data_IF_785989478298
#
_entry.id   IF_785989478298
#
_cell.length_a   1.000
_cell.length_b   1.000
_cell.length_c   1.000
_cell.angle_alpha   90.00
_cell.angle_beta   90.00
_cell.angle_gamma   90.00
#
_symmetry.space_group_name_H-M   'P 1'
#
loop_
_entity.id
_entity.type
_entity.pdbx_description
1 polymer ?
#
# COMPACT_ATOMS: atom_id res chain seq x y z
N UNK A 1 6.12 8.85 -19.29
CA UNK A 1 6.19 8.34 -17.52
C UNK A 1 7.65 7.98 -17.11
N UNK A 2 7.42 7.85 -15.81
CA UNK A 2 9.13 7.89 -15.57
C UNK A 2 10.17 6.24 -15.80
N UNK A 3 9.11 5.97 -16.55
CA UNK A 3 9.44 5.00 -17.81
C UNK A 3 10.62 4.96 -18.60
N UNK A 4 11.00 6.44 -18.66
CA UNK A 4 11.66 6.80 -19.77
C UNK A 4 12.73 7.41 -19.61
N UNK A 5 13.16 7.36 -17.94
CA UNK A 5 14.70 7.67 -18.09
C UNK A 5 15.41 6.35 -17.46
N UNK A 6 14.95 5.35 -17.59
CA UNK A 6 15.11 4.02 -17.92
C UNK A 6 15.83 3.50 -16.24
N UNK A 7 15.76 2.48 -15.92
CA UNK A 7 15.76 1.43 -14.95
C UNK A 7 17.56 1.82 -13.92
N UNK A 8 18.39 2.58 -14.49
CA UNK A 8 19.70 3.16 -14.69
C UNK A 8 19.91 4.25 -14.31
N UNK A 9 18.83 5.42 -14.99
CA UNK A 9 19.07 6.22 -14.55
C UNK A 9 19.54 7.38 -13.30
N UNK A 10 20.71 7.83 -13.12
CA UNK A 10 21.69 8.04 -12.12
C UNK A 10 20.58 9.19 -11.08
N UNK A 11 20.26 10.04 -11.79
CA UNK A 11 19.22 11.42 -11.17
C UNK A 11 17.57 10.22 -10.41
N UNK A 12 17.38 9.43 -11.12
CA UNK A 12 16.04 8.75 -10.68
C UNK A 12 16.48 7.71 -9.89
N UNK A 13 17.71 7.08 -9.67
CA UNK A 13 18.21 6.33 -8.76
C UNK A 13 18.25 7.17 -6.99
N UNK A 14 19.39 8.47 -7.57
CA UNK A 14 19.46 8.99 -6.27
C UNK A 14 17.85 9.74 -5.96
N UNK A 15 16.90 10.09 -6.50
CA UNK A 15 15.54 10.13 -6.07
C UNK A 15 15.22 9.53 -4.97
N UNK A 16 14.91 8.15 -5.84
CA UNK A 16 13.98 6.90 -5.19
C UNK A 16 15.00 6.27 -3.68
N UNK A 17 16.37 6.84 -3.71
CA UNK A 17 17.42 6.27 -2.78
C UNK A 17 16.81 7.83 -1.93
N UNK A 18 16.95 8.71 -2.35
CA UNK A 18 16.40 10.02 -0.84
C UNK A 18 15.05 9.76 -0.62
N UNK A 19 13.66 9.33 -1.55
CA UNK A 19 12.70 8.88 -1.51
C UNK A 19 12.66 8.01 -0.07
N UNK A 20 12.97 6.94 -0.40
CA UNK A 20 12.89 5.10 0.80
C UNK A 20 13.95 6.08 1.84
N UNK A 21 15.20 6.87 1.95
CA UNK A 21 15.67 7.43 3.49
C UNK A 21 14.62 8.53 3.87
N UNK A 22 13.74 9.10 3.18
CA UNK A 22 12.78 10.08 3.76
C UNK A 22 11.50 9.08 4.01
N UNK A 23 10.95 8.17 3.56
CA UNK A 23 10.21 6.99 4.27
C UNK A 23 10.66 6.42 5.78
N UNK A 24 12.51 6.34 5.82
CA UNK A 24 12.45 5.91 6.92
C UNK A 24 12.65 7.01 8.05
N UNK A 25 13.11 8.06 7.77
CA UNK A 25 13.30 9.33 8.27
C UNK A 25 11.92 9.77 9.47
N UNK A 26 11.07 10.16 8.04
CA UNK A 26 9.74 10.32 9.06
C UNK A 26 8.60 9.65 8.92
N UNK A 27 8.39 8.53 8.88
CA UNK A 27 8.10 7.39 9.36
C UNK A 27 7.31 6.57 7.56
N UNK A 28 6.94 5.30 7.61
CA UNK A 28 6.26 4.76 6.45
C UNK A 28 5.03 5.01 6.19
N UNK A 29 4.34 5.84 7.48
CA UNK A 29 2.67 5.77 7.08
C UNK A 29 2.67 7.04 6.76
N UNK A 30 3.29 7.96 7.65
CA UNK A 30 3.50 9.64 7.00
C UNK A 30 3.86 10.12 5.69
N UNK A 31 4.61 9.13 5.31
CA UNK A 31 5.27 9.54 3.87
C UNK A 31 4.27 8.91 2.90
N UNK A 32 3.57 7.87 2.73
CA UNK A 32 2.33 7.46 2.46
C UNK A 32 1.22 8.07 2.35
N UNK A 33 0.65 9.01 3.62
CA UNK A 33 -0.02 9.86 3.65
C UNK A 33 0.04 11.39 2.84
N UNK A 34 1.44 11.33 2.86
CA UNK A 34 2.10 12.34 2.09
C UNK A 34 2.05 12.48 0.42
N UNK A 35 2.04 11.09 0.14
CA UNK A 35 2.05 10.76 -1.16
C UNK A 35 0.24 10.77 -1.65
N UNK A 36 -0.40 10.30 -0.99
CA UNK A 36 -1.76 11.02 -0.83
C UNK A 36 -2.05 12.09 -1.14
N UNK A 37 -1.80 12.97 -0.29
CA UNK A 37 -1.96 14.54 -0.50
C UNK A 37 -1.34 15.01 -1.99
N UNK A 38 -0.39 14.10 -2.10
CA UNK A 38 0.19 14.85 -3.74
C UNK A 38 -0.47 14.05 -4.69
N UNK A 39 -0.86 13.21 -4.58
CA UNK A 39 -1.94 12.71 -5.78
C UNK A 39 -3.09 13.35 -5.92
N UNK A 40 -3.85 13.90 -4.98
CA UNK A 40 -4.87 14.90 -4.79
C UNK A 40 -4.60 15.76 -5.60
N UNK A 41 -4.02 16.50 -5.09
CA UNK A 41 -3.19 17.65 -6.06
C UNK A 41 -3.22 17.69 -7.44
N UNK A 42 -2.40 16.84 -7.89
CA UNK A 42 -2.69 16.27 -9.19
C UNK A 42 -3.41 15.82 -9.81
N UNK A 43 -4.43 15.11 -9.43
CA UNK A 43 -5.81 14.81 -9.35
C UNK A 43 -6.97 15.80 -9.87
N UNK A 44 -6.69 16.77 -9.09
CA UNK A 44 -7.91 18.20 -8.74
C UNK A 44 -7.51 19.24 -9.27
N UNK A 45 -5.51 19.13 -10.16
CA UNK A 45 -5.34 20.52 -10.65
C UNK A 45 -4.90 20.30 -12.65
N UNK A 46 -6.37 20.79 -13.22
CA UNK A 46 -5.96 20.83 -14.39
C UNK A 46 -4.33 21.45 -15.17
N UNK A 47 -3.37 20.90 -15.46
CA UNK A 47 -2.52 20.83 -16.95
C UNK A 47 -1.56 22.20 -15.93
N UNK A 48 -1.73 23.26 -14.73
CA UNK A 48 -1.69 24.33 -14.23
C UNK A 48 -0.30 24.30 -13.33
N UNK A 49 0.47 23.64 -13.13
CA UNK A 49 1.57 23.54 -12.20
C UNK A 49 2.53 23.11 -12.73
N UNK A 50 3.41 24.37 -13.23
CA UNK A 50 5.00 24.65 -13.07
C UNK A 50 5.70 24.35 -14.48
N UNK A 51 6.90 24.48 -14.97
CA UNK A 51 6.93 24.50 -16.87
C UNK A 51 7.17 22.99 -17.16
N UNK A 52 5.99 22.66 -17.21
CA UNK A 52 6.04 21.53 -18.26
C UNK A 52 4.68 21.70 -19.26
N UNK A 53 4.59 22.05 -20.13
CA UNK A 53 3.37 22.81 -20.95
C UNK A 53 2.44 21.67 -21.37
N UNK A 54 1.62 21.70 -21.81
CA UNK A 54 0.42 20.82 -22.67
C UNK A 54 -1.22 20.99 -21.83
N UNK A 55 -2.26 20.12 -22.83
CA UNK A 55 -3.47 19.81 -22.40
C UNK A 55 -3.24 19.26 -21.00
N UNK A 56 -4.71 19.03 -20.96
CA UNK A 56 -5.00 18.23 -19.28
C UNK A 56 -4.61 16.83 -19.58
N UNK A 57 -3.87 16.17 -18.69
CA UNK A 57 -3.12 14.89 -19.01
C UNK A 57 -4.88 13.64 -18.98
N UNK A 58 -4.32 13.12 -19.82
CA UNK A 58 -5.29 11.68 -19.18
C UNK A 58 -5.07 11.52 -17.86
N UNK A 59 -6.31 11.03 -17.14
CA UNK A 59 -6.07 10.25 -16.03
C UNK A 59 -5.14 9.82 -15.38
N UNK A 60 -4.94 10.31 -14.24
CA UNK A 60 -3.29 9.75 -13.58
C UNK A 60 -1.99 10.04 -14.25
N UNK A 61 -1.89 10.52 -15.20
CA UNK A 61 -1.29 11.41 -16.04
C UNK A 61 -0.46 12.55 -15.90
N UNK A 62 -1.04 13.70 -14.48
CA UNK A 62 -0.30 14.81 -14.19
C UNK A 62 0.44 14.46 -13.56
N UNK A 63 2.10 15.02 -13.68
CA UNK A 63 2.50 14.91 -13.21
C UNK A 63 3.27 14.86 -12.00
N UNK A 64 2.34 15.44 -11.11
CA UNK A 64 2.57 15.24 -9.82
C UNK A 64 1.84 14.23 -9.37
N UNK A 65 1.17 13.58 -9.39
CA UNK A 65 0.39 11.97 -9.65
C UNK A 65 1.45 11.09 -9.61
N UNK A 66 2.28 11.21 -11.08
CA UNK A 66 3.09 10.66 -11.70
C UNK A 66 4.30 10.33 -11.73
N UNK A 67 4.95 11.58 -11.20
CA UNK A 67 6.51 11.59 -11.27
C UNK A 67 6.71 11.84 -9.49
N UNK A 68 6.20 12.42 -8.64
CA UNK A 68 5.58 12.47 -7.32
C UNK A 68 5.17 11.60 -6.37
N UNK A 69 4.14 12.16 -6.41
CA UNK A 69 2.85 10.89 -5.47
C UNK A 69 3.13 9.48 -6.05
N UNK A 70 3.03 9.30 -6.88
CA UNK A 70 3.20 7.51 -7.40
C UNK A 70 4.59 7.63 -8.17
N UNK A 71 5.72 8.19 -7.99
CA UNK A 71 6.53 8.07 -8.62
C UNK A 71 8.55 8.21 -7.89
N UNK A 72 9.43 8.33 -8.23
CA UNK A 72 10.36 7.85 -7.43
C UNK A 72 10.63 8.54 -5.79
N UNK A 73 9.89 9.68 -5.84
CA UNK A 73 10.48 10.60 -4.34
C UNK A 73 9.33 10.39 -3.58
N UNK A 74 8.25 10.00 -3.39
CA UNK A 74 7.23 9.66 -2.35
C UNK A 74 5.68 8.53 -2.82
N UNK A 75 6.13 7.54 -4.37
CA UNK A 75 5.69 6.56 -4.22
C UNK A 75 5.97 5.50 -3.42
N UNK A 76 3.90 4.95 -2.91
CA UNK A 76 4.81 3.73 -1.88
C UNK A 76 5.46 3.04 -2.36
N UNK A 77 5.61 2.38 -3.18
CA UNK A 77 6.60 1.42 -3.82
C UNK A 77 8.34 1.55 -3.42
N UNK A 78 8.32 2.97 -3.43
CA UNK A 78 9.62 4.22 -2.72
C UNK A 78 9.69 4.25 -1.17
N UNK A 79 8.60 5.39 -1.14
CA UNK A 79 9.04 5.62 0.52
C UNK A 79 8.43 5.24 1.28
N UNK A 80 7.26 4.81 1.30
CA UNK A 80 6.64 3.45 2.12
C UNK A 80 7.26 2.77 2.24
N UNK A 81 7.18 1.44 1.18
CA UNK A 81 8.04 0.41 1.58
C UNK A 81 9.74 0.64 1.76
N UNK A 82 10.23 1.97 1.23
CA UNK A 82 11.88 1.85 2.21
C UNK A 82 11.54 1.96 3.65
N UNK A 83 10.84 2.80 3.75
CA UNK A 83 10.01 3.19 5.43
C UNK A 83 10.03 1.44 6.33
N UNK A 84 9.32 0.83 5.57
CA UNK A 84 8.86 -0.60 6.41
C UNK A 84 10.06 -1.61 6.47
N UNK A 85 10.91 -0.90 5.44
CA UNK A 85 11.57 -2.31 5.86
C UNK A 85 13.13 -1.87 6.36
N UNK A 86 13.05 -0.35 6.56
CA UNK A 86 14.12 0.54 7.67
C UNK A 86 13.35 0.30 9.06
N UNK A 87 12.05 0.49 9.12
CA UNK A 87 11.36 -0.07 10.30
C UNK A 87 11.46 -1.51 11.38
N UNK A 88 11.56 -2.21 10.54
CA UNK A 88 12.40 -3.46 10.57
C UNK A 88 13.57 -3.92 10.64
N UNK A 89 14.34 -3.16 9.67
CA UNK A 89 15.99 -3.24 10.28
C UNK A 89 16.07 -2.66 11.78
N UNK A 90 15.20 -1.54 12.00
CA UNK A 90 16.14 -0.68 13.49
C UNK A 90 15.48 -2.11 14.26
N UNK A 91 14.15 -2.25 14.25
CA UNK A 91 13.60 -3.23 15.50
C UNK A 91 14.67 -4.73 15.63
N UNK A 92 15.10 -4.77 14.59
CA UNK A 92 15.95 -6.33 14.40
C UNK A 92 17.58 -5.75 15.16
N UNK A 93 17.96 -4.68 15.15
CA UNK A 93 18.63 -3.94 15.71
C UNK A 93 18.50 -3.48 17.20
N UNK A 94 17.45 -3.48 17.52
CA UNK A 94 16.83 -3.60 19.07
C UNK A 94 17.09 -1.72 19.28
N UNK A 95 17.09 -0.68 18.06
CA UNK A 95 16.96 0.82 18.03
C UNK A 95 15.44 1.07 18.71
N UNK A 96 14.75 0.42 18.58
CA UNK A 96 13.56 0.57 19.26
C UNK A 96 13.00 -0.15 20.02
N UNK A 97 12.25 0.88 21.22
CA UNK A 97 11.85 0.43 22.41
C UNK A 97 10.80 2.04 22.70
N UNK A 98 9.73 1.15 22.87
CA UNK A 98 8.37 2.04 22.49
C UNK A 98 7.49 1.19 23.27
N UNK A 99 6.18 1.92 23.54
CA UNK A 99 4.91 1.20 24.48
C UNK A 99 4.16 0.95 23.47
N UNK A 100 4.75 0.61 22.26
CA UNK A 100 3.91 -0.05 20.88
C UNK A 100 2.99 -1.47 21.00
N UNK A 101 1.82 -1.59 21.10
CA UNK A 101 1.03 -2.78 20.99
C UNK A 101 1.74 -3.93 21.07
N UNK A 102 2.19 -4.07 19.88
CA UNK A 102 2.61 -5.45 18.34
C UNK A 102 4.19 -5.28 18.36
N UNK A 103 4.63 -5.91 18.04
CA UNK A 103 6.14 -6.24 17.27
C UNK A 103 6.73 -4.91 16.71
N UNK A 104 7.94 -4.17 17.56
CA UNK A 104 8.59 -2.83 16.73
C UNK A 104 8.65 -2.98 15.72
N UNK A 105 8.71 -3.99 14.64
CA UNK A 105 9.14 -4.30 13.44
C UNK A 105 7.87 -4.03 12.21
N UNK A 106 6.25 -3.37 13.53
CA UNK A 106 5.89 -3.63 12.66
C UNK A 106 4.83 -1.49 12.97
N UNK A 107 6.01 -1.26 13.83
CA UNK A 107 5.50 0.30 14.06
C UNK A 107 5.47 0.76 12.96
N UNK A 108 5.11 1.22 11.98
CA UNK A 108 5.30 1.87 10.72
C UNK A 108 4.95 3.31 10.81
N UNK A 109 4.42 3.62 11.91
CA UNK A 109 3.85 5.46 12.30
C UNK A 109 4.88 5.80 12.82
N UNK A 110 6.01 4.96 13.75
CA UNK A 110 6.76 5.94 14.37
C UNK A 110 7.76 6.69 13.18
N UNK A 111 8.32 7.52 13.24
CA UNK A 111 9.66 8.29 12.50
C UNK A 111 10.74 7.90 12.96
N UNK A 112 11.70 7.14 12.38
CA UNK A 112 12.85 6.47 13.06
C UNK A 112 14.15 7.55 12.65
N UNK A 113 14.04 9.01 12.42
CA UNK A 113 14.89 10.26 12.22
C UNK A 113 16.04 10.06 11.76
N UNK A 114 17.04 10.87 11.75
CA UNK A 114 18.12 10.75 11.15
C UNK A 114 19.55 9.77 11.26
N UNK A 115 19.35 8.33 11.65
CA UNK A 115 19.96 7.74 12.37
C UNK A 115 20.64 7.51 10.49
N UNK A 116 22.50 7.45 10.15
CA UNK A 116 22.38 6.98 8.82
C UNK A 116 21.99 5.50 8.35
N UNK A 117 22.33 4.63 9.34
CA UNK A 117 22.40 3.40 8.97
C UNK A 117 20.95 2.51 8.56
N UNK A 118 19.90 3.34 9.58
CA UNK A 118 18.67 3.54 8.69
C UNK A 118 17.88 4.20 7.80
N UNK A 119 18.71 5.39 7.53
CA UNK A 119 18.52 5.59 6.75
C UNK A 119 18.99 5.06 5.31
N UNK A 120 20.15 4.57 5.14
CA UNK A 120 20.60 3.97 4.37
C UNK A 120 19.88 2.85 4.10
N UNK A 121 19.47 2.36 4.97
CA UNK A 121 18.40 0.51 4.38
C UNK A 121 16.78 1.22 3.72
N UNK A 122 16.46 2.36 4.52
CA UNK A 122 15.58 2.98 3.70
C UNK A 122 15.46 3.52 2.35
N UNK A 123 16.58 3.97 1.88
CA UNK A 123 17.31 4.54 0.58
C UNK A 123 17.56 3.47 -0.14
N UNK A 124 17.94 2.27 0.00
CA UNK A 124 18.12 0.57 -0.85
C UNK A 124 17.18 0.31 -0.67
N UNK A 125 16.18 -0.27 -0.36
CA UNK A 125 14.61 -0.71 -0.38
C UNK A 125 13.95 0.64 -1.63
N UNK A 126 13.90 1.57 -1.02
CA UNK A 126 13.35 2.50 -2.12
C UNK A 126 13.94 2.70 -3.34
N UNK A 127 15.07 2.35 -4.04
CA UNK A 127 15.63 1.94 -4.95
C UNK A 127 14.90 0.30 -5.65
N UNK A 128 14.96 -0.32 -4.92
CA UNK A 128 14.85 -1.88 -5.19
C UNK A 128 13.40 -2.06 -5.57
N UNK A 129 12.35 -1.07 -4.99
CA UNK A 129 11.17 -0.87 -5.22
C UNK A 129 10.85 0.23 -6.74
N UNK A 130 11.53 0.85 -6.74
CA UNK A 130 11.50 1.76 -8.28
C UNK A 130 12.02 0.82 -9.62
N UNK A 131 12.88 0.06 -8.99
CA UNK A 131 12.97 -1.51 -9.86
C UNK A 131 11.97 -2.34 -10.17
N UNK A 132 11.20 -2.66 -9.30
CA UNK A 132 10.48 -3.77 -9.16
C UNK A 132 8.96 -3.22 -9.98
N UNK A 133 8.78 -2.19 -9.71
CA UNK A 133 7.49 -1.44 -10.56
C UNK A 133 8.28 -0.88 -11.96
N UNK A 134 9.64 -0.44 -12.04
CA UNK A 134 10.18 -0.12 -13.48
C UNK A 134 9.96 -1.48 -14.52
N UNK A 135 10.06 -2.77 -13.58
CA UNK A 135 10.50 -4.33 -14.28
C UNK A 135 8.69 -4.63 -14.88
N UNK A 136 7.67 -4.38 -13.86
CA UNK A 136 6.63 -4.55 -13.89
C UNK A 136 6.30 -3.65 -15.12
N UNK A 137 6.30 -2.66 -15.59
CA UNK A 137 5.68 -1.90 -16.20
C UNK A 137 6.31 -2.30 -18.12
N UNK A 138 7.49 -2.31 -17.65
CA UNK A 138 8.42 -2.56 -18.90
C UNK A 138 8.21 -3.77 -19.89
N UNK A 139 7.96 -4.81 -18.64
CA UNK A 139 7.04 -6.27 -18.95
C UNK A 139 5.50 -6.59 -19.70
N UNK A 140 5.03 -5.03 -19.10
CA UNK A 140 3.49 -5.25 -19.34
C UNK A 140 3.06 -6.15 -18.27
N UNK A 141 3.13 -6.19 -17.30
CA UNK A 141 2.65 -7.71 -16.19
C UNK A 141 1.80 -7.54 -15.89
N UNK A 142 0.14 -8.49 -15.95
CA UNK A 142 -1.15 -8.21 -15.63
C UNK A 142 -1.37 -7.96 -14.04
N UNK A 143 -0.93 -6.78 -13.20
CA UNK A 143 -1.32 -6.58 -12.56
C UNK A 143 -0.51 -5.35 -11.94
N UNK A 144 -1.18 -4.05 -11.14
CA UNK A 144 -1.12 -3.01 -10.79
C UNK A 144 0.43 -3.16 -10.01
N UNK A 145 1.53 -1.98 -10.62
CA UNK A 145 2.72 -2.29 -10.51
C UNK A 145 3.25 -1.88 -8.86
N UNK A 146 2.89 -0.50 -8.73
CA UNK A 146 3.05 -0.77 -7.02
C UNK A 146 2.81 -1.33 -6.51
N UNK A 147 1.73 -2.05 -6.31
CA UNK A 147 1.36 -2.48 -4.84
C UNK A 147 2.16 -4.12 -5.33
N UNK A 148 2.16 -4.48 -6.51
CA UNK A 148 3.13 -5.73 -6.06
C UNK A 148 4.35 -5.54 -6.03
N UNK A 149 4.81 -4.73 -6.25
CA UNK A 149 6.67 -3.72 -5.69
C UNK A 149 6.30 -3.63 -3.99
N UNK A 150 5.40 -3.17 -3.54
CA UNK A 150 4.92 -3.24 -2.25
C UNK A 150 5.00 -4.27 -1.35
N UNK A 151 4.34 -5.59 -2.10
CA UNK A 151 4.32 -6.93 -1.38
C UNK A 151 5.38 -7.21 -1.53
N UNK A 152 6.52 -7.40 -2.67
CA UNK A 152 7.66 -8.13 -2.86
C UNK A 152 8.65 -7.07 -2.30
N UNK A 153 8.92 -5.91 -1.84
CA UNK A 153 9.71 -5.43 -1.07
C UNK A 153 9.36 -5.80 0.60
N UNK A 154 7.80 -6.00 0.97
CA UNK A 154 7.39 -6.16 1.96
C UNK A 154 8.07 -7.91 2.45
N UNK A 155 7.84 -8.98 1.56
CA UNK A 155 8.90 -10.53 1.46
C UNK A 155 10.32 -10.14 1.29
N UNK A 156 11.09 -9.13 0.43
CA UNK A 156 12.26 -9.02 0.31
C UNK A 156 12.94 -8.80 1.30
N UNK A 157 12.61 -7.94 2.63
CA UNK A 157 13.10 -7.46 3.68
C UNK A 157 13.26 -8.39 4.95
N UNK A 158 11.82 -9.40 4.83
CA UNK A 158 11.53 -10.11 5.81
C UNK A 158 12.57 -11.20 5.45
N UNK A 159 13.09 -11.36 4.15
CA UNK A 159 14.20 -12.13 3.54
C UNK A 159 15.46 -12.16 4.05
N UNK A 160 16.02 -10.84 3.72
CA UNK A 160 17.14 -10.28 3.93
C UNK A 160 17.81 -9.91 5.44
N UNK A 161 16.60 -9.41 6.11
CA UNK A 161 16.83 -9.33 7.86
C UNK A 161 16.18 -10.76 8.69
N UNK A 162 16.16 -11.64 7.83
CA UNK A 162 16.08 -13.20 8.87
C UNK A 162 14.65 -12.81 9.33
N UNK A 163 13.41 -12.53 8.98
CA UNK A 163 11.97 -12.91 9.51
C UNK A 163 11.45 -14.00 9.06
N UNK A 164 10.48 -14.80 9.79
CA UNK A 164 9.61 -15.71 8.61
C UNK A 164 8.83 -14.54 8.25
N UNK A 165 8.69 -15.50 6.64
CA UNK A 165 8.14 -14.88 5.49
C UNK A 165 6.61 -15.00 5.98
N UNK A 166 5.79 -15.63 6.20
CA UNK A 166 4.06 -15.92 6.69
C UNK A 166 4.06 -15.67 8.43
N UNK A 167 4.82 -15.86 9.54
CA UNK A 167 4.90 -15.64 10.20
C UNK A 167 5.32 -17.26 11.34
N UNK A 168 4.74 -16.86 12.53
CA UNK A 168 4.93 -18.41 13.52
C UNK A 168 3.45 -18.88 14.00
N UNK A 169 2.66 -19.48 13.46
CA UNK A 169 1.39 -19.90 13.45
C UNK A 169 1.97 -21.35 15.55
N UNK A 170 0.58 -20.21 15.88
CA UNK A 170 0.92 -21.33 17.47
C UNK A 170 -1.22 -21.37 17.15
N UNK A 171 -2.13 -20.84 16.33
CA UNK A 171 -3.30 -21.04 16.41
C UNK A 171 -4.07 -20.91 14.90
N UNK A 172 -5.09 -20.97 14.44
CA UNK A 172 -5.30 -21.29 13.41
C UNK A 172 -5.08 -19.80 12.63
N UNK A 173 -4.67 -19.77 10.82
CA UNK A 173 -4.38 -18.52 10.68
C UNK A 173 -5.38 -17.61 10.67
N UNK A 174 -6.64 -18.13 10.53
CA UNK A 174 -8.13 -17.25 9.98
C UNK A 174 -8.68 -16.64 11.59
N UNK A 175 -8.11 -17.16 12.72
CA UNK A 175 -8.76 -17.13 14.02
C UNK A 175 -8.25 -16.03 14.70
N UNK A 176 -8.94 -14.97 14.94
CA UNK A 176 -8.89 -13.67 15.67
C UNK A 176 -9.57 -13.86 17.50
N UNK A 177 -10.18 -14.78 17.89
CA UNK A 177 -10.74 -14.85 18.97
C UNK A 177 -9.21 -15.14 20.13
N UNK A 178 -7.88 -15.12 19.79
CA UNK A 178 -6.89 -15.19 20.82
C UNK A 178 -6.26 -13.34 20.87
N UNK A 179 -6.58 -12.76 20.09
CA UNK A 179 -6.84 -11.48 20.22
C UNK A 179 -7.56 -10.93 20.91
N UNK A 180 -9.15 -11.30 20.72
CA UNK A 180 -10.20 -10.90 21.43
C UNK A 180 -10.08 -11.36 22.74
N UNK A 181 -9.36 -12.23 23.46
CA UNK A 181 -9.53 -12.66 24.68
C UNK A 181 -8.48 -12.25 25.46
N UNK A 182 -7.33 -11.54 24.43
CA UNK A 182 -6.06 -10.44 25.21
C UNK A 182 -5.03 -12.20 25.26
N UNK A 183 -5.24 -13.02 24.62
CA UNK A 183 -4.25 -13.95 24.49
C UNK A 183 -2.78 -13.09 24.64
N UNK A 184 -1.60 -13.86 25.23
CA UNK A 184 -0.17 -13.20 25.22
C UNK A 184 0.71 -14.21 24.87
N UNK A 185 1.63 -14.20 24.32
CA UNK A 185 3.10 -15.11 24.07
C UNK A 185 3.76 -14.79 25.44
N UNK A 186 3.99 -16.32 25.98
CA UNK A 186 4.56 -16.37 27.39
C UNK A 186 6.10 -16.40 27.03
N UNK A 187 6.73 -16.33 27.87
CA UNK A 187 8.10 -16.47 28.26
C UNK A 187 8.79 -17.98 27.63
N UNK A 188 8.95 -17.93 26.63
CA UNK A 188 9.74 -19.28 26.08
C UNK A 188 10.44 -20.37 26.71
N UNK A 189 11.63 -21.14 26.85
CA UNK A 189 12.58 -21.76 27.50
C UNK A 189 13.82 -20.94 27.11
N UNK A 190 13.78 -19.94 26.99
CA UNK A 190 15.41 -19.41 26.72
C UNK A 190 15.27 -19.72 24.55
N UNK A 191 14.53 -20.15 24.27
CA UNK A 191 14.76 -20.68 22.66
C UNK A 191 14.16 -19.35 21.77
N UNK A 192 13.34 -18.30 22.48
CA UNK A 192 12.83 -17.02 21.75
C UNK A 192 13.59 -15.62 22.20
N UNK A 193 13.56 -14.82 21.68
CA UNK A 193 14.00 -13.03 21.85
C UNK A 193 12.85 -12.86 22.98
N UNK A 194 13.99 -12.19 24.38
CA UNK A 194 12.41 -11.70 25.69
C UNK A 194 11.26 -10.76 24.60
N UNK A 195 12.16 -9.97 23.73
CA UNK A 195 11.22 -8.85 22.71
C UNK A 195 10.03 -9.59 21.99
N UNK A 196 9.64 -10.87 22.51
CA UNK A 196 8.46 -11.61 21.91
C UNK A 196 8.01 -12.22 23.11
N UNK A 197 7.54 -11.46 24.32
CA UNK A 197 7.30 -12.29 25.38
C UNK A 197 6.26 -11.10 25.86
N UNK A 198 5.48 -11.39 26.17
CA UNK A 198 4.06 -10.79 26.65
C UNK A 198 3.12 -10.28 25.37
N UNK A 199 3.53 -9.86 24.33
CA UNK A 199 2.61 -9.30 23.01
C UNK A 199 1.54 -10.26 22.54
N UNK A 200 0.51 -9.64 22.29
CA UNK A 200 -0.37 -10.95 21.44
C UNK A 200 0.13 -11.82 20.73
N UNK A 201 -0.67 -13.03 20.91
CA UNK A 201 -0.35 -14.11 19.87
C UNK A 201 -0.63 -14.05 18.35
N UNK A 202 -1.82 -12.56 18.49
CA UNK A 202 -2.40 -12.27 16.94
C UNK A 202 -2.19 -10.70 17.53
N UNK A 203 -1.53 -10.35 16.57
CA UNK A 203 -1.89 -8.98 16.18
C UNK A 203 -2.53 -8.14 14.75
N UNK A 204 -3.87 -7.90 15.14
CA UNK A 204 -4.00 -7.06 13.97
C UNK A 204 -3.80 -6.40 13.22
N UNK A 205 -3.96 -5.73 12.20
CA UNK A 205 -3.68 -4.54 11.01
C UNK A 205 -4.12 -4.03 11.77
N UNK A 206 -5.48 -4.04 12.02
CA UNK A 206 -6.36 -2.40 12.34
C UNK A 206 -7.13 -3.24 13.64
N UNK A 207 -7.17 -3.26 14.80
CA UNK A 207 -7.64 -3.41 15.68
C UNK A 207 -9.21 -3.06 16.11
N UNK A 208 -9.45 -1.93 15.42
CA UNK A 208 -11.24 -1.55 15.54
C UNK A 208 -11.45 -2.15 14.27
N UNK A 209 -11.24 -2.53 13.19
CA UNK A 209 -11.58 -2.43 11.31
C UNK A 209 -10.99 -4.14 11.21
N UNK A 210 -11.46 -5.46 11.74
CA UNK A 210 -11.24 -6.49 11.39
C UNK A 210 -12.21 -7.26 10.97
N UNK A 211 -13.36 -6.69 11.93
CA UNK A 211 -14.39 -7.79 11.21
C UNK A 211 -15.08 -8.10 10.21
N UNK A 212 -15.22 -9.11 9.37
CA UNK A 212 -15.50 -9.56 8.06
C UNK A 212 -16.84 -8.45 7.72
N UNK A 213 -18.07 -8.12 8.45
CA UNK A 213 -19.32 -7.80 8.51
C UNK A 213 -18.75 -6.21 8.24
N UNK A 214 -17.97 -5.67 8.71
CA UNK A 214 -17.75 -4.07 8.83
C UNK A 214 -17.15 -3.69 7.85
N UNK A 215 -15.87 -4.62 7.90
CA UNK A 215 -14.84 -4.44 6.36
C UNK A 215 -15.63 -4.32 5.35
N UNK A 216 -16.35 -5.64 5.24
CA UNK A 216 -17.46 -5.65 3.96
C UNK A 216 -18.82 -4.62 3.71
N UNK A 217 -19.17 -4.17 4.37
CA UNK A 217 -19.98 -2.85 4.22
C UNK A 217 -19.08 -1.52 4.29
N UNK A 218 -17.99 -1.50 4.77
CA UNK A 218 -17.17 -0.42 4.88
C UNK A 218 -16.59 -0.58 3.01
N UNK A 219 -16.11 -1.36 2.70
CA UNK A 219 -16.18 -1.68 1.28
C UNK A 219 -16.76 -1.51 0.26
N UNK A 220 -18.13 -1.43 0.22
CA UNK A 220 -19.44 -1.12 -0.40
C UNK A 220 -19.63 0.64 -0.54
N UNK A 221 -19.43 0.93 1.10
CA UNK A 221 -19.64 2.13 1.01
C UNK A 221 -18.00 3.17 0.51
N UNK A 222 -17.32 2.96 0.58
CA UNK A 222 -16.08 3.35 -0.02
C UNK A 222 -15.96 3.33 -1.54
N UNK A 223 -16.21 1.99 -2.21
CA UNK A 223 -16.67 1.59 -3.19
C UNK A 223 -17.60 2.53 -4.29
N UNK A 224 -19.14 2.87 -3.34
CA UNK A 224 -19.56 3.95 -3.92
C UNK A 224 -19.13 4.94 -4.35
N UNK A 225 -18.96 5.96 -3.29
CA UNK A 225 -18.21 6.86 -2.94
C UNK A 225 -16.92 7.09 -4.10
N UNK A 226 -15.81 6.08 -4.12
CA UNK A 226 -15.45 5.73 -5.36
C UNK A 226 -15.29 5.73 -6.79
N UNK A 227 -16.28 5.21 -6.44
CA UNK A 227 -17.01 5.25 -7.71
C UNK A 227 -17.55 6.49 -8.70
N UNK A 228 -18.19 7.19 -7.87
CA UNK A 228 -18.75 8.55 -8.02
C UNK A 228 -17.90 9.55 -8.38
N UNK A 229 -16.84 9.50 -7.20
CA UNK A 229 -15.81 10.26 -7.96
C UNK A 229 -15.06 9.94 -9.08
N UNK A 230 -14.84 8.54 -9.42
CA UNK A 230 -14.02 8.32 -10.93
C UNK A 230 -15.31 8.09 -11.85
N UNK A 231 -16.52 8.34 -12.05
CA UNK A 231 -17.31 8.58 -12.62
C UNK A 231 -16.99 9.99 -13.09
N UNK A 232 -17.33 10.93 -12.38
CA UNK A 232 -17.62 12.70 -12.37
C UNK A 232 -16.02 13.27 -12.71
N UNK A 233 -15.24 12.76 -12.77
CA UNK A 233 -14.08 13.55 -12.56
C UNK A 233 -13.24 12.70 -13.76
N UNK A 234 -13.32 11.25 -14.17
CA UNK A 234 -12.68 10.74 -14.99
C UNK A 234 -11.27 10.09 -14.47
N UNK A 235 -11.13 9.84 -13.00
CA UNK A 235 -9.35 10.30 -12.95
C UNK A 235 -9.89 8.38 -11.78
N UNK A 236 -8.98 7.79 -12.06
CA UNK A 236 -8.80 6.29 -11.18
C UNK A 236 -8.39 6.68 -9.84
N UNK A 237 -7.25 7.51 -9.59
CA UNK A 237 -6.56 7.85 -7.95
C UNK A 237 -6.81 8.88 -7.51
N UNK A 238 -8.33 9.88 -7.65
CA UNK A 238 -8.83 10.83 -6.79
C UNK A 238 -8.89 10.19 -5.46
N UNK A 239 -10.17 9.25 -5.85
CA UNK A 239 -10.56 8.27 -4.19
C UNK A 239 -9.29 7.66 -3.44
N UNK A 240 -8.48 7.20 -4.48
CA UNK A 240 -7.57 6.72 -3.83
C UNK A 240 -6.38 7.42 -2.91
N UNK A 241 -6.02 8.71 -3.85
CA UNK A 241 -5.33 9.92 -3.30
C UNK A 241 -5.81 10.27 -1.66
N UNK A 242 -7.58 10.49 -1.91
CA UNK A 242 -7.82 10.94 -0.89
C UNK A 242 -7.67 9.87 0.54
N UNK A 243 -7.79 8.74 0.31
CA UNK A 243 -8.02 7.47 0.81
C UNK A 243 -6.72 7.53 1.73
N UNK A 244 -5.21 7.90 0.73
CA UNK A 244 -4.42 7.57 0.97
C UNK A 244 -3.37 8.74 2.32
N UNK A 245 -4.43 10.18 1.75
CA UNK A 245 -4.10 11.17 2.08
C UNK A 245 -4.50 11.19 4.00
N UNK A 246 -5.87 10.45 3.93
CA UNK A 246 -6.25 10.67 5.41
C UNK A 246 -4.94 9.61 6.74
N UNK A 247 -4.29 8.71 5.91
CA UNK A 247 -3.10 8.52 6.75
C UNK A 247 -2.73 9.18 7.70
N UNK A 248 -2.20 9.99 7.00
CA UNK A 248 -1.51 11.35 8.17
C UNK A 248 -2.82 11.45 8.98
N UNK A 249 -3.55 11.57 8.96
CA UNK A 249 -4.85 11.38 10.71
C UNK A 249 -4.31 10.05 11.19
N UNK A 250 -4.28 8.90 10.50
CA UNK A 250 -3.85 8.00 11.53
C UNK A 250 -2.29 8.22 11.72
N UNK A 251 -1.86 8.45 11.02
CA UNK A 251 0.01 8.70 11.71
C UNK A 251 0.50 9.59 12.85
N UNK A 252 -0.71 10.64 13.18
CA UNK A 252 -1.10 11.65 14.07
C UNK A 252 -1.67 10.64 15.01
N UNK A 253 -1.57 9.42 15.45
CA UNK A 253 -2.17 9.12 17.04
C UNK A 253 -3.79 8.63 16.89
N UNK A 254 -4.68 9.12 15.51
CA UNK A 254 -6.06 8.80 15.75
C UNK A 254 -6.37 7.39 15.57
N UNK A 255 -6.09 6.68 16.49
CA UNK A 255 -6.04 4.84 16.13
C UNK A 255 -7.29 4.07 15.40
N UNK A 256 -8.57 4.82 15.90
CA UNK A 256 -9.83 4.32 14.54
C UNK A 256 -9.82 4.55 13.81
N UNK A 257 -8.60 5.06 12.48
CA UNK A 257 -9.25 5.64 11.28
C UNK A 257 -9.44 3.82 10.37
N UNK A 258 -10.08 4.02 9.76
CA UNK A 258 -9.96 3.50 8.59
C UNK A 258 -9.12 3.81 7.21
N UNK A 259 -8.58 2.02 7.32
CA UNK A 259 -7.52 2.18 6.01
C UNK A 259 -8.13 1.59 4.70
N UNK A 260 -8.73 2.65 3.80
CA UNK A 260 -9.60 2.14 2.45
C UNK A 260 -9.20 2.60 1.44
N UNK A 261 -7.82 2.89 1.08
CA UNK A 261 -7.29 3.09 -0.33
C UNK A 261 -7.23 1.87 -1.25
N UNK A 262 -7.19 0.91 -0.72
CA UNK A 262 -7.40 -0.67 -1.47
C UNK A 262 -8.40 -1.24 -1.50
N UNK A 263 -9.85 -0.17 -1.09
CA UNK A 263 -10.85 -0.22 -1.43
C UNK A 263 -11.06 0.64 -2.73
N UNK A 264 -10.83 1.68 -2.65
CA UNK A 264 -11.13 2.85 -3.03
C UNK A 264 -10.31 2.51 -4.50
N UNK A 265 -8.77 2.13 -4.83
CA UNK A 265 -8.63 2.00 -5.96
C UNK A 265 -9.04 0.95 -6.98
N UNK A 266 -9.32 -0.53 -6.79
CA UNK A 266 -10.10 -1.30 -7.75
C UNK A 266 -11.53 -0.48 -7.97
N UNK A 267 -12.40 -0.33 -7.08
CA UNK A 267 -13.74 0.50 -7.28
C UNK A 267 -13.37 1.55 -8.28
N UNK A 268 -12.59 2.55 -8.02
CA UNK A 268 -12.51 3.53 -9.27
C UNK A 268 -12.13 3.30 -10.57
N UNK A 269 -11.00 1.91 -10.71
CA UNK A 269 -10.69 1.33 -11.87
C UNK A 269 -12.20 0.87 -12.49
N UNK A 270 -12.93 -0.21 -11.62
CA UNK A 270 -14.09 -0.53 -12.49
C UNK A 270 -15.36 0.26 -12.66
N UNK A 271 -15.32 1.33 -12.08
CA UNK A 271 -16.77 2.28 -12.45
C UNK A 271 -15.77 3.05 -13.88
N UNK A 272 -14.83 2.74 -14.47
CA UNK A 272 -14.39 3.50 -15.69
C UNK A 272 -14.37 2.66 -16.60
N UNK A 273 -14.49 1.29 -16.07
CA UNK A 273 -13.69 -0.20 -17.35
C UNK A 273 -15.37 -0.15 -17.84
N UNK A 274 -16.12 0.45 -17.94
CA UNK A 274 -16.84 0.19 -18.10
C UNK A 274 -17.52 1.59 -19.31
N UNK A 275 -17.14 1.96 -20.11
CA UNK A 275 -17.62 3.25 -20.94
C UNK A 275 -18.89 2.94 -21.66
N UNK A 276 -20.11 4.04 -21.71
CA UNK A 276 -20.99 4.28 -21.83
C UNK A 276 -22.07 3.84 -20.83
N UNK A 277 -22.15 2.88 -19.92
CA UNK A 277 -22.66 1.96 -18.93
C UNK A 277 -23.85 3.04 -18.43
N UNK A 278 -24.85 3.29 -17.86
CA UNK A 278 -25.58 3.65 -16.64
C UNK A 278 -24.80 3.71 -15.40
N UNK A 279 -24.90 5.23 -14.88
CA UNK A 279 -24.19 5.40 -13.95
C UNK A 279 -24.10 4.31 -12.37
N UNK A 280 -25.85 4.16 -12.43
CA UNK A 280 -26.09 3.24 -11.20
C UNK A 280 -25.59 1.95 -11.31
N UNK A 281 -25.13 1.32 -12.85
CA UNK A 281 -24.36 0.29 -13.29
C UNK A 281 -23.04 0.71 -12.98
N UNK A 282 -22.26 1.56 -13.23
CA UNK A 282 -20.88 1.62 -12.95
C UNK A 282 -20.71 1.98 -11.31
N UNK A 283 -21.86 2.55 -10.70
CA UNK A 283 -21.59 2.87 -9.19
C UNK A 283 -21.86 1.54 -8.76
N UNK A 284 -22.61 -0.06 -8.98
CA UNK A 284 -22.95 -0.69 -8.60
C UNK A 284 -21.61 -1.81 -8.68
N UNK A 285 -20.94 -1.80 -9.91
CA UNK A 285 -19.77 -2.20 -9.95
C UNK A 285 -18.39 -1.61 -9.45
N UNK A 286 -18.42 -0.65 -8.89
CA UNK A 286 -17.68 0.20 -7.83
C UNK A 286 -17.39 -0.30 -6.68
N UNK A 287 -18.99 -0.76 -6.15
CA UNK A 287 -19.46 -0.87 -5.03
C UNK A 287 -19.07 -2.20 -4.51
N UNK A 288 -18.85 -3.21 -5.76
CA UNK A 288 -18.57 -4.59 -6.07
C UNK A 288 -17.53 -4.69 -5.35
N UNK A 289 -16.32 -4.19 -6.11
CA UNK A 289 -14.84 -3.70 -6.30
C UNK A 289 -14.64 -3.34 -5.19
N UNK A 290 -14.68 -2.57 -4.40
CA UNK A 290 -14.80 -2.33 -2.76
C UNK A 290 -15.00 -2.97 -1.78
N UNK A 291 -16.63 -3.68 -1.85
CA UNK A 291 -16.57 -4.78 -1.65
C UNK A 291 -15.39 -5.81 -1.15
N UNK A 292 -14.94 -6.26 -2.67
CA UNK A 292 -13.94 -7.16 -2.78
C UNK A 292 -12.39 -6.96 -2.08
N UNK A 293 -12.01 -5.21 -2.31
CA UNK A 293 -10.81 -4.99 -1.89
C UNK A 293 -10.96 -5.07 -0.08
N UNK A 294 -12.08 -4.51 0.56
CA UNK A 294 -12.25 -4.80 1.77
C UNK A 294 -12.02 -6.31 2.74
N UNK A 295 -12.69 -7.08 1.76
CA UNK A 295 -12.72 -8.44 2.11
C UNK A 295 -11.34 -9.41 1.81
N UNK A 296 -10.81 -8.76 0.58
CA UNK A 296 -9.15 -9.35 0.53
C UNK A 296 -8.38 -8.80 1.07
N UNK A 297 -8.24 -7.17 1.56
CA UNK A 297 -7.40 -6.79 2.89
C UNK A 297 -7.63 -8.00 4.18
N UNK A 298 -9.07 -7.90 4.05
CA UNK A 298 -8.69 -8.77 5.55
C UNK A 298 -8.36 -10.02 5.43
N UNK A 299 -8.70 -10.89 4.49
CA UNK A 299 -8.14 -11.90 4.32
C UNK A 299 -6.40 -11.82 4.16
N UNK A 300 -5.70 -11.07 3.55
CA UNK A 300 -4.36 -10.73 3.81
C UNK A 300 -3.71 -10.51 4.57
N UNK A 301 -4.67 -9.64 5.65
CA UNK A 301 -4.63 -9.38 6.91
C UNK A 301 -4.22 -10.48 7.61
N UNK A 302 -4.90 -11.34 8.12
CA UNK A 302 -5.03 -13.01 8.90
C UNK A 302 -3.97 -13.89 8.30
N UNK A 303 -3.78 -14.13 6.83
CA UNK A 303 -2.92 -14.68 6.38
C UNK A 303 -1.23 -14.21 6.10
N UNK A 304 -1.39 -13.09 6.13
CA UNK A 304 -0.13 -12.39 5.98
C UNK A 304 1.10 -11.35 7.51
N UNK A 305 -0.18 -10.82 8.14
CA UNK A 305 0.14 -10.12 9.02
C UNK A 305 0.08 -10.51 10.56
N UNK A 306 -0.57 -10.69 10.52
CA UNK A 306 -1.47 -10.96 11.87
C UNK A 306 -1.01 -11.75 12.81
N UNK A 307 -0.35 -12.72 12.00
CA UNK A 307 0.43 -13.86 12.95
C UNK A 307 2.24 -13.72 12.46
N UNK A 308 2.44 -12.53 11.33
CA UNK A 308 3.95 -11.90 11.40
C UNK A 308 4.19 -11.40 12.01
N UNK A 309 5.84 -11.02 11.75
CA UNK A 309 6.60 -9.87 12.91
C UNK A 309 6.91 -8.80 12.43
N UNK A 310 7.21 -8.65 11.14
CA UNK A 310 7.28 -6.89 10.24
C UNK A 310 5.69 -6.87 9.20
N UNK A 311 5.82 -5.60 8.88
CA UNK A 311 4.46 -4.78 8.45
C UNK A 311 4.68 -5.07 6.94
N UNK A 312 3.76 -6.74 6.54
CA UNK A 312 3.25 -6.81 5.34
C UNK A 312 2.01 -6.53 5.05
N UNK A 313 1.65 -4.98 3.84
CA UNK A 313 0.84 -4.22 4.46
C UNK A 313 -0.57 -5.31 3.55
N UNK A 314 -1.55 -5.02 4.17
CA UNK A 314 -2.65 -6.12 3.57
C UNK A 314 -3.44 -5.54 2.44
N UNK A 315 -3.12 -4.01 2.70
CA UNK A 315 -3.97 -3.20 1.80
C UNK A 315 -3.59 -3.29 0.12
N UNK A 316 -2.40 -3.28 0.33
CA UNK A 316 -0.84 -3.54 -0.78
C UNK A 316 -1.50 -4.86 -1.86
N UNK A 317 -1.76 -5.90 -0.69
CA UNK A 317 -1.81 -7.31 -1.05
C UNK A 317 -3.43 -7.36 -2.20
N UNK A 318 -4.37 -6.61 -0.96
CA UNK A 318 -5.69 -6.67 -1.47
C UNK A 318 -5.72 -5.71 -3.14
N UNK A 319 -4.72 -4.65 -3.40
CA UNK A 319 -4.67 -3.74 -4.71
C UNK A 319 -4.12 -5.01 -5.45
N UNK A 320 -3.01 -5.63 -5.11
CA UNK A 320 -2.48 -6.69 -5.86
C UNK A 320 -3.69 -7.61 -6.64
N UNK A 321 -4.25 -8.25 -5.48
CA UNK A 321 -5.12 -9.53 -5.87
C UNK A 321 -6.02 -8.89 -6.87
N UNK A 322 -6.83 -7.52 -6.60
CA UNK A 322 -8.03 -6.89 -7.32
C UNK A 322 -7.23 -6.63 -8.74
N UNK A 323 -6.37 -6.06 -8.42
CA UNK A 323 -5.62 -5.42 -10.11
C UNK A 323 -5.73 -6.92 -10.86
N UNK A 324 -5.22 -7.91 -10.58
CA UNK A 324 -5.00 -9.28 -11.13
C UNK A 324 -6.45 -9.47 -11.73
N UNK A 325 -7.57 -9.50 -10.81
CA UNK A 325 -8.98 -9.33 -11.44
C UNK A 325 -9.46 -8.72 -12.38
N UNK A 326 -9.32 -7.40 -12.21
CA UNK A 326 -9.69 -6.27 -13.33
C UNK A 326 -8.67 -6.57 -14.65
N UNK A 327 -7.59 -7.17 -14.53
CA UNK A 327 -6.63 -7.47 -15.63
C UNK A 327 -7.21 -8.93 -16.51
N UNK A 328 -7.70 -9.73 -16.06
CA UNK A 328 -8.44 -10.79 -16.29
C UNK A 328 -10.38 -10.26 -17.41
N UNK A 329 -10.74 -10.06 -16.05
CA UNK A 329 -11.99 -9.28 -16.81
C UNK A 329 -11.49 -8.07 -18.11
N UNK A 330 -10.73 -7.55 -18.32
CA UNK A 330 -10.18 -6.70 -19.26
C UNK A 330 -9.61 -7.89 -20.29
N UNK A 331 -8.65 -8.60 -20.37
CA UNK A 331 -8.32 -9.78 -21.46
C UNK A 331 -9.71 -11.07 -21.76
N UNK A 332 -10.66 -10.77 -21.01
CA UNK A 332 -12.03 -11.37 -21.22
C UNK A 332 -12.79 -10.65 -21.76
N UNK A 333 -12.40 -8.93 -22.27
CA UNK A 333 -13.53 -7.87 -23.09
C UNK A 333 -14.61 -8.05 -22.32
N UNK A 334 -14.74 -8.12 -21.02
CA UNK A 334 -15.58 -7.65 -19.99
C UNK A 334 -15.04 -6.10 -19.87
N UNK A 335 -14.24 -5.67 -19.11
CA UNK A 335 -13.65 -4.62 -19.00
C UNK A 335 -12.88 -3.85 -19.96
N UNK A 336 -13.17 -2.38 -20.24
CA UNK A 336 -12.41 -2.17 -20.84
C UNK A 336 -11.21 -0.58 -19.93
N UNK A 337 -10.00 -0.89 -19.72
CA UNK A 337 -9.66 -0.14 -18.91
C UNK A 337 -8.08 -0.26 -19.44
N UNK A 338 -6.93 1.29 -18.59
CA UNK A 338 -5.74 1.71 -19.18
C UNK A 338 -4.64 1.89 -17.94
N UNK A 339 -5.15 1.37 -16.49
CA UNK A 339 -4.96 1.73 -15.01
C UNK A 339 -3.63 0.74 -14.64
N UNK A 340 -4.08 -1.02 -15.46
CA UNK A 340 -3.72 -1.80 -15.38
C UNK A 340 -2.87 -2.30 -16.11
N UNK A 341 -1.56 -2.90 -16.62
CA UNK A 341 -0.93 -3.42 -17.73
C UNK A 341 -1.73 -4.54 -18.40
N UNK A 342 -2.47 -4.73 -19.73
CA UNK A 342 -2.89 -5.55 -20.45
C UNK A 342 -2.76 -5.48 -21.68
N UNK A 343 -1.88 -4.74 -22.02
CA UNK A 343 -1.51 -4.63 -23.77
C UNK A 343 -0.79 -5.77 -24.28
N UNK A 344 -0.98 -6.32 -24.95
CA UNK A 344 -0.62 -7.54 -25.61
C UNK A 344 -1.26 -9.17 -25.00
N UNK A 345 -2.03 -8.80 -24.25
CA UNK A 345 -2.69 -10.23 -23.45
C UNK A 345 -3.85 -10.23 -24.40
N UNK A 346 -4.64 -9.56 -24.86
CA UNK A 346 -6.03 -9.82 -25.58
C UNK A 346 -5.82 -9.97 -27.06
#
# INVERSE_FOLDING_TARGET
MPADAGLLAVHVLLAAFAGGALGAALGAMQTLGLAGAVVVLGEVTPGTTGPLVGAPPAAGSNPLTALVGLGPPLGPHVAFAGGVAATAYAARKGYLDTDFDYYEAKHVTLPLGSRPDVLVVGGVFGVVGYWLTGISVRFGLPWEPVAVSVVLTGLLHRLALGYPLVGSLSTDMLDMTPYEEGTRRMAGDGSRPESMTGRPVVEPWLPDHYEWRSVGLLGVVVGLFAGFLAVETGSYYLAFGLALATLLVLAAGVDRLPVTHHMALPASIGALALPGVDPAIALAVAAALGLLGGLVGELAQRLLYAHGDTHLDPSFVSILVTSVLIAVLDVAGVFSQSAIPTAGLA
#
